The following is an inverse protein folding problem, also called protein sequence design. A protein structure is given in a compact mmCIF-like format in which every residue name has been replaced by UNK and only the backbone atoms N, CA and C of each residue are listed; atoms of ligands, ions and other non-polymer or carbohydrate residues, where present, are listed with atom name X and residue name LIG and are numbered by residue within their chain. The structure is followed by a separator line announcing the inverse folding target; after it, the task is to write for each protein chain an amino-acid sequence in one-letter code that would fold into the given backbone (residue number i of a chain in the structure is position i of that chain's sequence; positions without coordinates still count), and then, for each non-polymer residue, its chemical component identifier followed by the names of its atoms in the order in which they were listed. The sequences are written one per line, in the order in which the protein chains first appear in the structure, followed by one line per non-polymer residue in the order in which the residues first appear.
data_IF_716468136979
#
_entry.id   IF_716468136979
#
_cell.length_a   1.000
_cell.length_b   1.000
_cell.length_c   1.000
_cell.angle_alpha   90.00
_cell.angle_beta   90.00
_cell.angle_gamma   90.00
#
_symmetry.space_group_name_H-M   'P 1'
#
loop_
_entity.id
_entity.type
_entity.pdbx_description
1 polymer ?
#
# COMPACT_ATOMS: atom_id res chain seq x y z
N UNK A 1 20.98 -11.80 9.48
CA UNK A 1 20.30 -10.97 9.48
C UNK A 1 18.75 -11.78 8.95
N UNK A 2 18.24 -12.99 8.92
CA UNK A 2 17.33 -13.63 8.92
C UNK A 2 16.48 -13.63 10.00
N UNK A 3 16.98 -13.31 11.28
CA UNK A 3 16.50 -13.85 12.61
C UNK A 3 15.25 -12.89 13.45
N UNK A 4 16.23 -11.67 13.02
CA UNK A 4 15.15 -10.53 13.90
C UNK A 4 14.08 -9.93 13.08
N UNK A 5 13.38 -10.38 11.76
CA UNK A 5 12.76 -9.95 10.81
C UNK A 5 11.53 -10.26 10.81
N UNK A 6 11.35 -12.00 11.09
CA UNK A 6 10.41 -13.25 11.33
C UNK A 6 9.50 -12.67 12.29
N UNK A 7 10.02 -12.58 13.19
CA UNK A 7 9.75 -11.93 14.65
C UNK A 7 8.35 -10.71 14.50
N UNK A 8 8.29 -9.39 13.57
CA UNK A 8 7.86 -8.76 13.22
C UNK A 8 6.81 -9.08 12.26
N UNK A 9 6.56 -9.70 11.80
CA UNK A 9 5.33 -10.33 10.39
C UNK A 9 4.21 -10.30 10.84
N UNK A 10 4.19 -10.27 12.18
CA UNK A 10 2.71 -10.29 12.99
C UNK A 10 2.35 -9.40 13.65
N UNK A 11 1.22 -8.85 13.32
CA UNK A 11 1.08 -7.88 15.06
C UNK A 11 1.57 -8.10 16.35
N UNK A 12 1.42 -7.00 16.78
CA UNK A 12 1.82 -7.03 18.50
C UNK A 12 1.01 -7.75 19.14
N UNK A 13 -0.03 -8.16 18.98
CA UNK A 13 -1.16 -8.71 19.65
C UNK A 13 -1.50 -9.78 19.15
N UNK A 14 -1.16 -10.39 17.66
CA UNK A 14 -1.53 -11.53 17.09
C UNK A 14 -2.31 -12.70 17.27
N UNK A 15 -1.95 -13.00 18.74
CA UNK A 15 -2.87 -14.04 19.93
C UNK A 15 -4.03 -13.60 19.79
N UNK A 16 -4.51 -12.68 19.50
CA UNK A 16 -5.93 -12.22 19.87
C UNK A 16 -6.32 -11.56 18.58
N UNK A 17 -5.75 -11.04 17.39
CA UNK A 17 -6.24 -10.88 16.52
C UNK A 17 -6.73 -11.41 15.65
N UNK A 18 -7.78 -11.51 14.87
CA UNK A 18 -8.60 -11.82 13.72
C UNK A 18 -7.54 -11.40 12.44
N UNK A 19 -7.02 -12.82 11.70
CA UNK A 19 -5.80 -11.99 10.32
C UNK A 19 -6.72 -12.93 9.66
N UNK A 20 -6.66 -12.50 7.96
CA UNK A 20 -6.84 -12.87 7.04
C UNK A 20 -5.97 -12.61 5.92
N UNK A 21 -5.00 -14.34 5.40
CA UNK A 21 -4.40 -14.07 4.18
C UNK A 21 -4.45 -15.36 3.23
N UNK A 22 -3.49 -15.31 2.05
CA UNK A 22 -4.04 -15.86 1.30
C UNK A 22 -2.22 -16.63 1.05
N UNK A 23 -2.35 -17.79 1.16
CA UNK A 23 -0.80 -18.79 1.41
C UNK A 23 -1.20 -19.62 -0.15
N UNK A 24 0.49 -20.11 -0.70
CA UNK A 24 1.01 -21.14 -1.36
C UNK A 24 0.73 -21.95 -0.97
N UNK A 25 -0.63 -23.24 -0.96
CA UNK A 25 -0.53 -24.52 -0.62
C UNK A 25 0.00 -25.01 -2.01
N UNK A 26 0.21 -26.52 -2.03
CA UNK A 26 0.65 -28.19 -2.96
C UNK A 26 -0.77 -27.08 -4.21
N UNK A 27 -1.89 -27.14 -3.48
CA UNK A 27 -2.81 -27.40 -4.26
C UNK A 27 -3.26 -25.94 -5.56
N UNK A 28 -2.62 -25.40 -5.24
CA UNK A 28 -2.55 -23.41 -5.09
C UNK A 28 -2.67 -22.73 -4.37
N UNK A 29 -2.69 -20.92 -4.98
CA UNK A 29 -3.47 -19.91 -4.02
C UNK A 29 -4.34 -20.38 -2.76
N UNK A 30 -4.43 -20.11 -1.52
CA UNK A 30 -5.71 -20.90 -0.60
C UNK A 30 -5.47 -19.62 0.20
N UNK A 31 -7.00 -19.21 0.61
CA UNK A 31 -7.62 -18.63 1.78
C UNK A 31 -7.23 -19.09 3.06
N UNK A 32 -6.83 -18.49 4.08
CA UNK A 32 -6.14 -18.56 5.20
C UNK A 32 -6.78 -17.64 6.38
N UNK A 33 -7.26 -17.88 7.72
CA UNK A 33 -7.08 -17.25 8.63
C UNK A 33 -6.13 -17.67 9.79
N UNK A 34 -5.73 -16.44 10.11
CA UNK A 34 -4.75 -16.56 11.60
C UNK A 34 -5.57 -16.41 12.59
N UNK A 35 -5.62 -17.08 13.65
CA UNK A 35 -6.33 -17.20 14.93
C UNK A 35 -5.28 -18.09 15.93
N UNK A 36 -5.85 -17.29 17.22
CA UNK A 36 -5.35 -18.73 18.37
C UNK A 36 -3.82 -19.19 17.96
N UNK A 37 -3.32 -18.49 17.44
CA UNK A 37 -2.16 -19.27 17.47
C UNK A 37 -1.56 -20.03 16.21
N UNK A 38 -2.84 -20.27 15.60
CA UNK A 38 -3.07 -21.13 13.99
C UNK A 38 -3.26 -20.42 12.87
N UNK A 39 -2.46 -20.99 11.37
CA UNK A 39 -2.63 -20.40 9.95
C UNK A 39 -3.85 -21.51 10.10
N UNK A 40 -4.91 -21.57 9.49
CA UNK A 40 -6.22 -22.21 9.11
C UNK A 40 -6.29 -22.49 7.41
N UNK A 41 -6.44 -23.27 7.17
CA UNK A 41 -6.91 -23.08 5.84
C UNK A 41 -8.33 -23.47 6.05
N UNK A 42 -8.86 -22.33 5.27
CA UNK A 42 -10.54 -21.94 4.89
C UNK A 42 -11.24 -22.15 3.74
N UNK A 43 -10.43 -22.43 2.78
CA UNK A 43 -10.76 -22.90 1.14
C UNK A 43 -11.86 -23.46 0.91
N UNK A 44 -12.57 -24.65 1.73
CA UNK A 44 -13.11 -25.50 1.75
C UNK A 44 -14.88 -24.63 2.17
N UNK A 45 -14.82 -23.16 3.05
CA UNK A 45 -15.60 -22.19 3.23
C UNK A 45 -16.01 -21.46 2.08
N UNK A 46 -14.77 -20.71 1.61
CA UNK A 46 -14.97 -19.57 0.81
C UNK A 46 -13.43 -19.88 -0.14
N UNK A 47 -13.72 -20.04 -1.56
CA UNK A 47 -12.58 -20.25 -2.75
C UNK A 47 -11.67 -19.15 -2.53
N UNK A 48 -12.02 -18.09 -2.73
CA UNK A 48 -11.45 -16.52 -3.13
C UNK A 48 -11.44 -15.72 -1.50
N UNK A 49 -10.01 -14.86 -1.15
CA UNK A 49 -10.58 -13.95 0.01
C UNK A 49 -11.44 -13.00 -0.69
N UNK A 50 -12.29 -12.65 -1.75
CA UNK A 50 -13.33 -11.44 -1.85
C UNK A 50 -14.32 -13.08 -1.17
N UNK A 51 -14.34 -13.80 -1.78
CA UNK A 51 -16.02 -14.38 -1.02
C UNK A 51 -15.57 -14.55 0.31
N UNK A 52 -14.50 -14.42 0.98
CA UNK A 52 -13.96 -14.95 2.67
C UNK A 52 -14.18 -13.59 3.08
N UNK A 53 -14.16 -12.66 3.03
CA UNK A 53 -14.16 -11.30 3.26
C UNK A 53 -15.78 -10.36 3.51
N UNK A 54 -16.46 -10.94 2.42
CA UNK A 54 -18.53 -11.10 2.66
C UNK A 54 -19.27 -12.02 3.60
N UNK A 55 -17.99 -12.54 4.27
CA UNK A 55 -18.77 -14.00 5.60
C UNK A 55 -18.78 -13.11 6.63
N UNK A 56 -19.79 -12.53 7.65
CA UNK A 56 -19.74 -12.20 8.70
C UNK A 56 -19.64 -13.49 10.10
N UNK A 57 -19.11 -14.75 9.49
CA UNK A 57 -18.71 -15.28 10.35
C UNK A 57 -17.39 -15.97 10.44
N UNK A 58 -16.12 -15.03 9.57
CA UNK A 58 -14.93 -15.56 9.45
C UNK A 58 -13.86 -15.84 10.98
N UNK A 59 -14.48 -15.37 12.56
CA UNK A 59 -13.95 -16.13 13.53
C UNK A 59 -14.33 -17.27 13.91
N UNK A 60 -15.58 -17.64 13.59
CA UNK A 60 -15.43 -19.11 13.84
C UNK A 60 -15.69 -20.15 12.77
N UNK A 61 -14.60 -19.51 12.08
CA UNK A 61 -14.58 -20.75 10.60
C UNK A 61 -13.37 -21.32 11.21
N UNK A 62 -13.41 -22.84 11.21
CA UNK A 62 -12.06 -24.36 11.46
C UNK A 62 -12.29 -24.82 9.81
N UNK A 63 -10.86 -25.27 9.90
CA UNK A 63 -10.24 -26.48 8.74
C UNK A 63 -8.99 -26.62 8.87
N UNK A 64 -8.30 -27.35 7.97
CA UNK A 64 -6.72 -27.86 8.40
C UNK A 64 -5.93 -26.87 8.64
N UNK A 65 -5.27 -27.23 9.86
CA UNK A 65 -3.99 -26.32 10.06
C UNK A 65 -3.05 -26.28 9.08
N UNK A 66 -2.45 -24.97 8.76
CA UNK A 66 -1.26 -25.33 7.50
C UNK A 66 0.20 -25.24 8.69
N UNK A 67 0.40 -24.07 9.15
CA UNK A 67 1.14 -24.21 10.30
C UNK A 67 0.52 -23.27 11.78
N UNK A 68 1.31 -23.16 12.87
CA UNK A 68 1.15 -22.27 13.72
C UNK A 68 2.06 -21.13 13.53
N UNK A 69 1.74 -19.98 14.27
CA UNK A 69 2.01 -18.92 13.93
C UNK A 69 3.91 -18.54 14.64
N UNK A 70 4.21 -19.61 15.49
CA UNK A 70 5.32 -19.37 15.55
C UNK A 70 6.06 -20.35 14.48
N UNK A 71 5.66 -20.46 13.40
CA UNK A 71 6.35 -20.64 12.11
C UNK A 71 6.47 -19.61 11.35
N UNK A 72 5.90 -19.05 11.33
CA UNK A 72 5.95 -17.59 10.76
C UNK A 72 6.63 -16.49 11.30
N UNK A 73 6.70 -16.61 12.84
CA UNK A 73 7.73 -15.63 13.23
C UNK A 73 9.47 -16.14 13.50
N UNK A 74 9.36 -17.52 13.23
CA UNK A 74 10.98 -17.83 12.64
C UNK A 74 11.12 -17.92 11.71
N UNK A 75 12.70 -17.49 11.97
CA UNK A 75 13.35 -17.13 10.45
C UNK A 75 13.73 -18.57 9.38
N UNK A 76 13.98 -19.48 10.56
CA UNK A 76 14.04 -20.81 10.02
C UNK A 76 12.93 -21.70 9.74
N UNK A 77 11.96 -21.15 10.01
CA UNK A 77 10.43 -21.39 10.32
C UNK A 77 9.95 -21.80 9.20
N UNK A 78 9.60 -23.54 8.66
CA UNK A 78 8.98 -23.87 7.25
C UNK A 78 7.72 -23.78 7.36
N UNK A 79 7.11 -22.43 6.47
CA UNK A 79 6.07 -22.24 6.12
C UNK A 79 5.66 -22.35 4.76
N UNK A 80 4.63 -21.97 3.79
CA UNK A 80 4.05 -22.00 2.82
C UNK A 80 4.63 -20.59 2.44
N UNK A 81 4.91 -20.18 1.09
CA UNK A 81 5.11 -18.99 0.70
C UNK A 81 3.82 -18.05 1.21
N UNK A 82 3.83 -16.78 1.41
CA UNK A 82 2.46 -16.05 2.01
C UNK A 82 2.40 -14.98 1.07
N UNK A 83 1.43 -14.93 0.00
CA UNK A 83 1.06 -14.58 -1.22
C UNK A 83 0.22 -12.88 -0.80
N UNK A 84 0.32 -12.10 -1.79
CA UNK A 84 -0.51 -10.75 -1.38
C UNK A 84 -2.12 -11.82 -0.39
N UNK A 85 -2.31 -10.52 0.35
CA UNK A 85 -3.63 -10.82 0.98
C UNK A 85 -5.22 -11.32 0.48
N UNK A 86 -4.96 -10.25 -1.03
CA UNK A 86 -5.95 -10.32 -1.56
C UNK A 86 -6.01 -10.99 -3.09
N UNK A 87 -6.90 -11.21 -3.61
CA UNK A 87 -6.97 -12.18 -4.82
C UNK A 87 -8.43 -10.72 -6.02
N UNK A 88 -9.63 -11.18 -6.06
CA UNK A 88 -10.13 -10.58 -6.36
C UNK A 88 -10.54 -9.02 -6.50
N UNK A 89 -10.52 -8.64 -5.19
CA UNK A 89 -10.40 -6.58 -4.95
C UNK A 89 -9.74 -5.90 -5.93
N UNK A 90 -10.65 -5.17 -6.47
CA UNK A 90 -9.79 -4.35 -7.30
C UNK A 90 -8.67 -3.37 -6.40
N UNK A 91 -7.92 -3.00 -7.04
CA UNK A 91 -6.62 -2.37 -6.21
C UNK A 91 -6.94 -0.91 -6.64
N UNK A 92 -7.01 -0.07 -5.79
CA UNK A 92 -7.31 1.45 -5.69
C UNK A 92 -6.04 2.22 -4.81
N UNK A 93 -6.06 3.43 -4.94
CA UNK A 93 -4.92 4.26 -4.65
C UNK A 93 -5.41 5.62 -4.46
N UNK A 94 -5.06 6.47 -3.60
CA UNK A 94 -5.02 7.31 -3.38
C UNK A 94 -4.04 8.30 -3.25
N UNK A 95 -3.92 9.31 -4.36
CA UNK A 95 -2.99 10.67 -3.89
C UNK A 95 -3.03 11.42 -3.12
N UNK A 96 -1.86 12.30 -3.11
CA UNK A 96 -1.87 13.82 -2.70
C UNK A 96 -2.83 13.73 -0.96
N UNK A 97 -2.99 12.63 -0.23
CA UNK A 97 -3.79 13.02 0.50
C UNK A 97 -3.17 13.39 1.74
N UNK A 98 -1.71 13.39 1.93
CA UNK A 98 -1.32 14.59 2.78
C UNK A 98 -0.35 15.80 2.68
N UNK A 99 -0.53 16.87 3.23
CA UNK A 99 0.09 18.46 2.89
C UNK A 99 1.31 18.29 2.54
N UNK A 100 2.52 17.59 3.44
CA UNK A 100 3.78 17.11 2.66
C UNK A 100 3.81 16.56 1.53
N UNK A 101 3.10 15.54 0.69
CA UNK A 101 3.15 14.69 -0.18
C UNK A 101 2.32 15.93 -1.53
N UNK A 102 1.57 16.11 -1.55
CA UNK A 102 1.19 17.76 -2.13
C UNK A 102 2.24 17.99 -2.38
N UNK A 103 2.96 19.37 -1.11
CA UNK A 103 4.57 19.83 -1.85
C UNK A 103 5.44 19.53 -2.70
N UNK A 104 5.55 17.82 -2.45
CA UNK A 104 6.49 17.05 -2.82
C UNK A 104 6.01 16.65 -4.68
N UNK A 105 4.75 16.82 -4.71
CA UNK A 105 4.35 16.55 -5.92
C UNK A 105 4.31 17.83 -6.86
N UNK A 106 4.21 19.15 -6.17
CA UNK A 106 4.73 20.25 -6.65
C UNK A 106 5.74 20.66 -6.83
N UNK A 107 6.69 20.48 -5.93
CA UNK A 107 8.11 20.67 -6.51
C UNK A 107 8.41 19.65 -7.46
N UNK A 108 8.59 18.31 -8.08
CA UNK A 108 8.22 17.19 -8.55
C UNK A 108 7.56 18.01 -10.25
N UNK A 109 6.55 18.23 -10.23
CA UNK A 109 6.21 19.27 -11.01
C UNK A 109 6.77 19.98 -12.13
N UNK A 110 7.45 20.81 -11.32
CA UNK A 110 7.89 22.05 -11.17
C UNK A 110 9.81 22.13 -11.41
N UNK A 111 10.40 20.71 -11.20
CA UNK A 111 11.12 19.94 -11.32
C UNK A 111 11.45 19.48 -13.11
N UNK A 112 10.49 19.22 -13.39
CA UNK A 112 9.80 18.16 -14.66
C UNK A 112 10.60 16.87 -14.66
N UNK A 113 10.42 16.22 -13.39
CA UNK A 113 10.74 15.19 -13.36
C UNK A 113 12.44 15.11 -12.58
N UNK A 114 13.14 15.96 -13.05
CA UNK A 114 14.64 15.95 -12.58
C UNK A 114 14.48 16.27 -11.35
N UNK A 115 15.84 15.27 -10.06
CA UNK A 115 15.98 15.22 -9.38
C UNK A 115 16.58 16.39 -8.66
N UNK A 116 17.89 17.15 -9.67
CA UNK A 116 18.62 17.85 -9.48
C UNK A 116 17.76 19.37 -9.22
N UNK A 117 16.86 19.47 -10.01
CA UNK A 117 16.65 21.14 -10.19
C UNK A 117 15.23 21.09 -8.52
N UNK A 118 15.10 20.00 -8.12
CA UNK A 118 13.97 19.48 -7.03
C UNK A 118 14.12 20.05 -5.99
N UNK A 119 15.42 20.05 -5.33
CA UNK A 119 16.39 20.23 -4.20
C UNK A 119 15.82 21.80 -3.95
N UNK A 120 16.50 23.20 -5.39
CA UNK A 120 16.59 24.03 -5.19
C UNK A 120 15.13 24.64 -5.40
N UNK A 121 13.56 24.04 -5.25
CA UNK A 121 12.45 24.78 -5.67
C UNK A 121 12.19 24.62 -4.53
N UNK A 122 12.57 23.09 -3.44
CA UNK A 122 11.42 22.73 -2.01
C UNK A 122 11.63 23.95 -1.46
N UNK A 123 13.13 24.36 -0.74
CA UNK A 123 13.11 25.58 0.01
C UNK A 123 12.11 26.72 -0.43
N UNK A 124 11.94 27.24 -1.71
CA UNK A 124 10.95 28.53 -2.05
C UNK A 124 9.73 28.02 -1.25
N UNK A 125 8.92 26.99 -2.10
CA UNK A 125 7.74 26.35 -2.04
C UNK A 125 7.38 26.27 -0.36
N UNK A 126 7.63 25.78 0.43
CA UNK A 126 7.53 25.14 1.58
C UNK A 126 7.16 26.61 2.28
N UNK A 127 8.36 27.08 2.19
CA UNK A 127 8.40 29.16 2.93
C UNK A 127 7.39 29.61 2.45
N UNK A 128 6.46 29.59 1.30
CA UNK A 128 5.68 30.49 0.70
C UNK A 128 4.35 29.38 1.20
N UNK A 129 4.20 27.96 0.80
CA UNK A 129 2.63 27.56 0.47
C UNK A 129 2.79 26.31 1.78
N UNK A 130 3.53 26.12 2.43
CA UNK A 130 3.49 24.55 2.74
C UNK A 130 2.80 24.47 4.46
N UNK A 131 2.75 26.25 5.11
CA UNK A 131 1.89 26.75 6.20
C UNK A 131 -0.08 26.40 5.70
N UNK A 132 0.09 27.40 4.75
CA UNK A 132 -1.27 27.30 4.09
C UNK A 132 -2.28 25.65 3.94
N UNK A 133 -1.27 25.05 3.20
CA UNK A 133 -2.14 24.17 2.38
C UNK A 133 -2.11 22.72 3.94
N UNK A 134 -1.28 22.96 4.67
CA UNK A 134 -1.58 21.82 5.83
C UNK A 134 -2.77 22.53 7.16
N UNK A 135 -3.14 23.88 6.84
CA UNK A 135 -4.10 24.55 7.54
C UNK A 135 -5.61 24.33 7.30
N UNK A 136 -6.27 24.15 5.75
CA UNK A 136 -7.11 23.59 5.55
C UNK A 136 -7.63 22.48 5.28
N UNK A 137 -9.27 22.32 5.55
CA UNK A 137 -9.58 21.27 5.33
C UNK A 137 -9.85 21.11 3.57
N UNK A 138 -9.58 19.70 3.19
CA UNK A 138 -10.32 19.75 1.92
C UNK A 138 -11.72 19.94 1.28
N UNK A 139 -12.15 20.73 0.56
CA UNK A 139 -12.82 20.77 0.08
C UNK A 139 -13.57 21.93 1.16
N UNK A 140 -13.31 22.86 1.96
CA UNK A 140 -13.89 23.61 2.90
C UNK A 140 -14.10 25.00 2.01
N UNK A 141 -14.45 25.70 2.62
CA UNK A 141 -14.74 27.29 2.33
C UNK A 141 -13.55 28.04 2.16
N UNK A 142 -12.95 27.83 3.20
CA UNK A 142 -11.30 28.41 3.54
C UNK A 142 -10.35 27.66 2.56
N UNK A 143 -10.28 26.55 2.13
CA UNK A 143 -10.09 25.43 1.01
C UNK A 143 -9.86 26.40 -0.31
N UNK A 144 -11.15 26.81 -0.41
CA UNK A 144 -11.34 27.75 -1.93
C UNK A 144 -10.87 28.79 -1.82
N UNK A 145 -10.79 29.55 -0.56
CA UNK A 145 -10.18 31.23 -0.56
C UNK A 145 -8.48 30.62 -1.02
N UNK A 146 -7.93 29.92 -0.21
CA UNK A 146 -6.45 29.56 -0.63
C UNK A 146 -5.96 29.05 -1.96
N UNK A 147 -7.28 28.18 -2.57
CA UNK A 147 -7.14 28.64 -3.90
C UNK A 147 -6.88 29.49 -4.83
N UNK A 148 -7.89 30.41 -4.74
CA UNK A 148 -7.86 31.58 -5.22
C UNK A 148 -6.50 32.41 -4.76
N UNK A 149 -6.37 32.52 -4.24
CA UNK A 149 -4.90 33.48 -3.66
C UNK A 149 -3.78 32.67 -4.00
N UNK A 150 -3.50 31.40 -4.26
CA UNK A 150 -2.33 30.80 -5.53
C UNK A 150 -2.65 30.84 -6.39
N UNK A 151 -4.23 30.95 -7.13
CA UNK A 151 -4.00 31.45 -8.88
C UNK A 151 -3.72 32.92 -8.86
N UNK A 152 -4.31 33.69 -7.97
CA UNK A 152 -3.90 34.62 -8.35
C UNK A 152 -2.43 35.15 -8.25
N UNK A 153 -1.47 34.33 -7.32
CA UNK A 153 -0.27 33.99 -7.50
C UNK A 153 0.60 33.83 -7.90
N UNK A 154 0.52 32.62 -9.03
CA UNK A 154 0.47 32.30 -10.16
C UNK A 154 1.34 30.66 -9.68
N UNK A 155 1.16 30.35 -8.50
CA UNK A 155 1.53 29.53 -7.35
C UNK A 155 0.59 28.35 -7.38
N UNK A 156 -0.65 28.01 -8.20
CA UNK A 156 -1.61 26.67 -8.50
C UNK A 156 -1.16 25.38 -9.31
N UNK A 157 -0.97 24.32 -8.87
CA UNK A 157 -0.84 23.11 -9.42
C UNK A 157 -2.24 21.90 -9.73
N UNK A 158 -1.52 21.28 -10.36
CA UNK A 158 -2.97 20.30 -10.37
C UNK A 158 -2.71 19.55 -9.60
N UNK A 159 -1.34 19.49 -8.61
CA UNK A 159 -1.29 18.57 -7.55
C UNK A 159 -2.41 19.26 -6.27
N UNK A 160 -1.98 20.21 -6.09
CA UNK A 160 -3.16 21.45 -4.67
C UNK A 160 -4.38 21.42 -5.67
N UNK A 161 -4.98 21.12 -6.43
CA UNK A 161 -6.27 20.55 -6.69
C UNK A 161 -7.00 19.18 -5.82
N UNK A 162 -6.19 18.73 -5.86
CA UNK A 162 -6.74 16.89 -5.49
C UNK A 162 -6.31 17.23 -3.96
N UNK A 163 -5.89 17.83 -3.59
CA UNK A 163 -4.94 17.80 -2.04
C UNK A 163 -5.81 19.00 -1.37
N UNK A 164 -6.51 20.17 -1.88
CA UNK A 164 -7.05 21.20 -1.02
C UNK A 164 -8.41 21.03 -1.51
N UNK A 165 -9.12 20.78 -2.85
CA UNK A 165 -9.93 21.08 -3.36
C UNK A 165 -11.26 19.39 -2.96
N UNK A 166 -12.60 19.35 -3.65
CA UNK A 166 -13.33 18.81 -2.73
C UNK A 166 -13.31 17.25 -3.42
N UNK A 167 -12.61 17.23 -4.67
CA UNK A 167 -12.12 15.75 -5.13
C UNK A 167 -10.96 14.92 -4.89
N UNK A 168 -11.12 13.77 -4.41
CA UNK A 168 -9.56 13.44 -3.80
C UNK A 168 -9.18 12.83 -5.32
N UNK A 169 -7.84 13.02 -5.63
CA UNK A 169 -6.95 11.97 -6.49
C UNK A 169 -7.48 10.23 -6.02
N UNK A 170 -8.18 9.66 -6.94
CA UNK A 170 -8.46 7.65 -6.70
C UNK A 170 -8.44 7.17 -8.16
N UNK A 171 -7.50 6.61 -7.97
CA UNK A 171 -7.10 5.69 -9.04
C UNK A 171 -6.81 4.29 -9.39
N UNK A 172 -6.54 3.38 -10.15
CA UNK A 172 -6.10 2.08 -10.23
C UNK A 172 -5.08 1.99 -10.48
N UNK A 173 -4.47 1.31 -9.07
CA UNK A 173 -2.90 1.08 -8.94
C UNK A 173 -2.55 -0.18 -9.74
N UNK A 174 -3.37 -1.13 -9.73
CA UNK A 174 -2.83 -2.59 -10.19
C UNK A 174 -4.04 -3.48 -10.63
N UNK A 175 -4.04 -4.51 -11.98
CA UNK A 175 -5.17 -4.98 -11.91
C UNK A 175 -5.09 -6.28 -10.49
N UNK A 176 -6.37 -6.94 -10.82
CA UNK A 176 -6.48 -8.16 -9.61
C UNK A 176 -5.46 -9.01 -9.77
N UNK A 177 -5.21 -10.01 -8.77
CA UNK A 177 -4.38 -10.93 -9.26
C UNK A 177 -2.82 -10.42 -9.39
N UNK A 178 -1.81 -9.30 -9.55
CA UNK A 178 -1.47 -8.90 -10.03
C UNK A 178 -0.61 -8.31 -8.93
N UNK A 179 -0.82 -8.09 -7.68
CA UNK A 179 -0.23 -7.91 -6.21
C UNK A 179 0.84 -8.34 -5.90
N UNK A 180 2.01 -8.12 -5.47
CA UNK A 180 2.86 -8.97 -4.70
C UNK A 180 2.69 -8.96 -3.14
N UNK A 181 3.18 -10.32 -2.23
CA UNK A 181 3.28 -10.64 -1.20
C UNK A 181 4.34 -10.03 -0.10
N UNK A 182 4.28 -10.88 0.89
CA UNK A 182 5.06 -10.80 1.85
C UNK A 182 6.45 -11.37 1.93
N UNK A 183 7.73 -10.93 1.59
CA UNK A 183 9.00 -11.30 1.52
C UNK A 183 9.27 -11.67 0.04
N UNK A 184 8.25 -10.73 -1.08
CA UNK A 184 8.21 -11.01 -2.33
C UNK A 184 9.39 -10.06 -3.26
N UNK A 185 9.64 -10.13 -4.29
CA UNK A 185 10.73 -8.83 -4.85
C UNK A 185 9.22 -7.87 -5.46
N UNK A 186 9.61 -6.53 -5.44
CA UNK A 186 9.08 -5.43 -5.76
C UNK A 186 10.00 -4.76 -7.09
N UNK A 187 9.09 -4.57 -8.04
CA UNK A 187 9.56 -4.24 -9.60
C UNK A 187 9.61 -2.59 -9.41
N UNK A 188 10.91 -1.68 -9.71
CA UNK A 188 10.99 -0.48 -10.22
C UNK A 188 11.25 -0.51 -11.91
N UNK A 189 10.65 0.21 -12.57
CA UNK A 189 10.90 0.40 -14.12
C UNK A 189 12.54 0.39 -14.73
N UNK A 190 12.55 -0.55 -15.47
CA UNK A 190 14.28 -0.31 -15.57
C UNK A 190 15.14 0.82 -16.25
N UNK A 191 13.87 1.81 -16.71
CA UNK A 191 13.90 2.94 -17.55
C UNK A 191 14.14 4.06 -16.60
N UNK A 192 13.24 4.23 -14.92
CA UNK A 192 13.13 5.06 -14.09
C UNK A 192 14.50 5.33 -13.19
N UNK A 193 15.03 6.29 -12.83
CA UNK A 193 16.07 6.98 -12.60
C UNK A 193 16.00 7.72 -11.02
N UNK A 194 14.45 7.98 -10.94
CA UNK A 194 14.25 8.53 -9.68
C UNK A 194 12.51 8.41 -9.57
N UNK A 195 12.93 7.52 -8.40
CA UNK A 195 11.88 6.47 -7.74
C UNK A 195 12.25 6.14 -6.55
N UNK A 196 11.34 5.39 -5.54
CA UNK A 196 11.08 5.10 -4.04
C UNK A 196 10.03 4.79 -3.50
N UNK A 197 9.66 3.84 -2.51
CA UNK A 197 8.73 2.94 -1.63
C UNK A 197 7.73 4.30 -1.38
N UNK A 198 6.30 3.94 -1.68
CA UNK A 198 5.15 4.82 -0.66
C UNK A 198 4.75 3.70 0.56
N UNK A 199 4.95 3.67 2.08
CA UNK A 199 4.47 2.98 3.04
C UNK A 199 3.20 3.72 3.08
N UNK A 200 2.52 2.63 3.03
CA UNK A 200 0.89 3.05 3.34
C UNK A 200 -0.15 2.09 4.06
N UNK A 201 -0.74 2.62 4.82
CA UNK A 201 -2.24 1.70 5.13
C UNK A 201 -2.94 1.54 3.84
N UNK A 202 -3.61 0.47 3.52
CA UNK A 202 -4.62 -0.05 2.62
C UNK A 202 -5.35 -1.13 3.51
N UNK A 203 -6.68 0.56 3.52
CA UNK A 203 -8.39 -0.49 3.76
C UNK A 203 -8.60 -1.43 2.82
N UNK A 204 -9.63 -2.37 3.41
CA UNK A 204 -10.22 -3.25 2.86
C UNK A 204 -11.78 -3.32 2.96
N UNK A 205 -12.29 -3.15 1.94
CA UNK A 205 -13.64 -3.24 1.81
C UNK A 205 -14.56 -3.99 0.64
N UNK A 206 -15.55 -4.71 1.20
CA UNK A 206 -16.61 -5.36 0.45
C UNK A 206 -17.07 -4.66 -0.49
N UNK A 207 -17.66 -5.67 -1.47
CA UNK A 207 -18.67 -5.48 -2.05
C UNK A 207 -19.60 -4.14 -1.96
N UNK A 208 -20.36 -4.02 -0.70
CA UNK A 208 -21.02 -3.17 -0.43
C UNK A 208 -20.39 -1.58 0.33
N UNK A 209 -18.83 -1.79 -0.30
CA UNK A 209 -18.46 -0.48 0.76
C UNK A 209 -17.94 -0.37 1.84
N UNK A 210 -18.52 -1.42 2.86
CA UNK A 210 -18.02 -1.70 4.00
C UNK A 210 -16.50 -1.77 4.30
N UNK A 211 -15.64 -1.32 4.73
CA UNK A 211 -14.15 -1.28 5.09
C UNK A 211 -14.84 -2.26 6.62
N UNK A 212 -14.11 -3.62 6.45
CA UNK A 212 -13.86 -4.75 7.34
C UNK A 212 -12.64 -4.61 7.94
N UNK A 213 -11.69 -4.17 7.54
CA UNK A 213 -10.18 -4.23 7.92
C UNK A 213 -8.78 -3.25 7.35
N UNK A 214 -7.63 -3.68 7.76
CA UNK A 214 -6.47 -2.94 7.07
C UNK A 214 -5.15 -3.72 6.95
N UNK A 215 -4.43 -3.70 6.48
CA UNK A 215 -3.55 -4.50 5.98
C UNK A 215 -2.21 -3.12 5.69
N UNK A 216 -0.59 -3.75 5.02
CA UNK A 216 0.38 -2.66 4.89
C UNK A 216 0.29 -2.63 3.58
N UNK A 217 1.27 -1.69 2.62
CA UNK A 217 1.32 -1.52 0.98
C UNK A 217 2.74 -0.87 1.05
N UNK A 218 2.94 -1.15 -0.43
CA UNK A 218 4.41 -0.92 -0.40
C UNK A 218 4.03 -0.12 -2.03
N UNK A 219 3.10 1.16 -2.22
CA UNK A 219 3.24 1.90 -3.52
C UNK A 219 4.29 2.30 -3.91
N UNK A 220 5.14 1.42 -4.94
CA UNK A 220 6.37 2.23 -5.16
C UNK A 220 6.03 2.83 -6.42
N UNK A 221 6.70 4.12 -6.67
CA UNK A 221 6.19 5.26 -6.84
C UNK A 221 7.62 5.36 -7.71
N UNK A 222 7.22 5.95 -8.93
CA UNK A 222 8.60 6.61 -10.38
C UNK A 222 8.09 8.21 -10.05
N UNK A 223 9.26 8.62 -9.62
CA UNK A 223 9.13 10.40 -9.26
C UNK A 223 9.61 10.92 -10.67
N UNK A 224 10.63 10.34 -11.38
CA UNK A 224 10.42 10.84 -13.10
C UNK A 224 9.68 10.45 -13.84
N UNK A 225 8.74 9.85 -13.23
CA UNK A 225 7.65 9.48 -14.43
C UNK A 225 6.76 10.19 -14.20
N UNK A 226 5.92 10.40 -12.82
CA UNK A 226 5.05 11.77 -12.08
C UNK A 226 5.29 12.90 -12.76
N UNK A 227 6.72 12.97 -11.93
CA UNK A 227 6.80 14.63 -12.31
C UNK A 227 7.09 15.32 -13.68
N UNK A 228 7.19 14.39 -14.52
CA UNK A 228 6.92 14.89 -15.82
C UNK A 228 5.62 15.46 -16.58
N UNK A 229 4.64 14.55 -15.81
CA UNK A 229 3.41 14.64 -16.40
C UNK A 229 2.17 13.81 -15.21
N UNK A 230 1.24 14.13 -15.22
CA UNK A 230 -0.31 13.72 -14.09
C UNK A 230 -0.28 12.79 -15.44
N UNK A 231 -0.55 12.92 -16.80
CA UNK A 231 -0.89 11.51 -17.82
C UNK A 231 -0.13 10.62 -17.81
N UNK A 232 1.46 10.68 -17.36
CA UNK A 232 1.90 9.34 -17.24
C UNK A 232 1.65 8.69 -15.87
N UNK A 233 1.01 9.09 -14.92
CA UNK A 233 0.63 8.03 -13.10
C UNK A 233 0.34 7.11 -13.84
N UNK A 234 -0.57 6.32 -15.16
CA UNK A 234 -0.51 4.45 -15.29
C UNK A 234 0.75 3.85 -15.34
N UNK A 235 1.45 4.87 -15.70
CA UNK A 235 2.88 4.21 -16.36
C UNK A 235 3.94 4.07 -15.20
N UNK A 236 3.50 5.59 -14.28
CA UNK A 236 4.34 5.25 -12.91
C UNK A 236 4.12 4.47 -12.23
N UNK A 237 2.44 3.75 -11.91
CA UNK A 237 2.34 3.01 -11.32
C UNK A 237 1.79 1.82 -11.19
N UNK A 238 1.54 1.22 -12.17
CA UNK A 238 1.02 -0.10 -13.28
C UNK A 238 2.04 -0.65 -13.59
N UNK A 239 3.10 -1.64 -13.06
CA UNK A 239 3.79 -2.20 -13.55
C UNK A 239 3.94 -3.37 -13.02
N UNK A 240 4.82 -4.58 -13.80
CA UNK A 240 4.68 -5.65 -12.84
C UNK A 240 5.55 -5.49 -11.65
N UNK A 241 5.22 -6.36 -10.70
CA UNK A 241 5.38 -6.53 -9.16
C UNK A 241 5.65 -5.05 -9.11
N UNK A 242 5.04 -3.68 -9.14
CA UNK A 242 5.05 -2.85 -8.44
C UNK A 242 3.85 -2.57 -7.63
N UNK A 243 3.08 -3.54 -6.90
CA UNK A 243 2.56 -3.33 -6.10
C UNK A 243 2.63 -4.20 -4.84
N UNK A 244 3.53 -3.70 -3.46
CA UNK A 244 3.24 -4.70 -2.44
C UNK A 244 2.17 -4.80 -1.70
N UNK A 245 1.73 -5.68 -1.15
CA UNK A 245 0.57 -5.92 0.40
C UNK A 245 0.70 -6.97 0.79
N UNK A 246 0.59 -6.38 2.14
CA UNK A 246 0.52 -7.57 3.24
C UNK A 246 0.98 -7.16 4.97
N UNK A 247 1.59 -8.32 5.71
CA UNK A 247 1.53 -9.59 5.15
C UNK A 247 0.05 -10.64 5.34
N UNK A 248 -0.79 -10.04 6.18
CA UNK A 248 -2.03 -10.35 6.09
C UNK A 248 -3.21 -8.96 6.30
N UNK A 249 -4.60 -9.18 6.42
CA UNK A 249 -5.78 -8.04 6.26
C UNK A 249 -5.40 -8.27 7.91
N UNK A 250 -5.98 -7.13 8.99
CA UNK A 250 -6.49 -7.13 9.94
C UNK A 250 -7.57 -6.91 10.52
N UNK A 251 -8.64 -8.08 9.96
CA UNK A 251 -10.19 -7.77 10.65
C UNK A 251 -10.83 -7.15 11.76
N UNK A 252 -11.54 -5.65 11.76
CA UNK A 252 -11.89 -4.90 12.47
C UNK A 252 -12.01 -6.13 13.73
N UNK A 253 -12.20 -5.40 14.72
CA UNK A 253 -13.07 -6.05 16.40
C UNK A 253 -12.78 -5.09 17.59
N UNK A 254 -13.00 -5.82 18.70
CA UNK A 254 -13.37 -4.61 19.80
C UNK A 254 -11.88 -3.89 19.98
N UNK A 255 -10.61 -4.29 19.48
CA UNK A 255 -8.90 -4.02 19.74
C UNK A 255 -8.24 -3.31 18.54
N UNK A 256 -8.91 -3.35 17.11
CA UNK A 256 -8.37 -3.07 15.98
C UNK A 256 -10.07 -2.63 15.23
N UNK A 257 -9.63 -1.18 15.02
CA UNK A 257 -11.09 -0.22 14.40
C UNK A 257 -10.32 1.15 13.78
N UNK A 258 -11.82 1.60 12.87
CA UNK A 258 -11.23 2.60 11.81
C UNK A 258 -10.27 3.84 12.96
N UNK A 259 -10.67 3.57 14.34
CA UNK A 259 -10.11 4.98 15.11
C UNK A 259 -8.54 4.51 15.18
N UNK A 260 -8.15 2.86 15.30
CA UNK A 260 -6.86 2.74 15.60
C UNK A 260 -5.67 2.70 14.14
N UNK A 261 -6.67 2.81 13.11
CA UNK A 261 -6.08 3.44 11.71
C UNK A 261 -5.37 4.86 11.24
N UNK A 262 -6.62 5.91 12.13
CA UNK A 262 -6.15 7.05 12.36
C UNK A 262 -5.40 7.38 12.95
N UNK A 263 -4.82 6.71 13.63
CA UNK A 263 -3.85 6.74 14.98
C UNK A 263 -2.65 5.75 14.86
N UNK A 264 -2.66 5.74 13.72
CA UNK A 264 -1.52 4.23 13.42
C UNK A 264 -0.14 5.32 12.99
N UNK A 265 1.02 4.92 12.85
CA UNK A 265 2.12 5.16 12.99
C UNK A 265 3.09 4.11 12.44
N UNK A 266 3.01 4.41 10.88
CA UNK A 266 3.30 3.29 9.42
C UNK A 266 5.34 3.67 9.61
N UNK A 267 6.15 2.71 9.93
CA UNK A 267 7.49 2.99 9.49
C UNK A 267 8.07 2.36 9.20
N UNK A 268 9.18 3.12 8.00
CA UNK A 268 10.32 2.51 6.69
C UNK A 268 11.16 2.22 7.29
N UNK A 269 11.83 0.79 6.73
CA UNK A 269 12.89 1.13 7.17
C UNK A 269 13.81 0.45 5.26
N UNK A 270 14.90 0.99 5.15
CA UNK A 270 15.49 0.78 3.79
C UNK A 270 16.56 0.09 4.24
N UNK A 271 17.12 -1.02 3.66
CA UNK A 271 18.90 -1.37 4.12
C UNK A 271 19.43 -1.87 2.45
N UNK A 272 20.18 -1.27 2.74
CA UNK A 272 20.99 -1.37 0.75
C UNK A 272 21.91 -2.64 0.93
N UNK A 273 22.01 -3.10 -0.56
CA UNK A 273 23.16 -3.64 -0.53
C UNK A 273 24.47 -3.46 -0.34
N UNK A 274 24.75 -1.75 -0.65
CA UNK A 274 26.08 -1.39 0.14
C UNK A 274 26.49 -0.84 1.32
N UNK A 275 25.37 -1.44 2.49
CA UNK A 275 25.03 -0.60 3.24
C UNK A 275 24.53 0.46 3.44
N UNK A 276 23.39 1.47 2.80
CA UNK A 276 23.15 2.52 2.78
C UNK A 276 22.02 1.61 4.03
N UNK A 277 20.93 2.90 4.78
CA UNK A 277 19.96 2.73 5.68
C UNK A 277 19.35 3.74 5.73
N UNK A 278 18.16 3.45 5.27
CA UNK A 278 17.30 4.83 5.51
C UNK A 278 16.13 4.64 6.88
N UNK A 279 15.69 5.40 7.25
CA UNK A 279 14.52 5.30 8.07
C UNK A 279 13.61 6.16 8.27
N UNK A 280 12.36 5.71 7.86
CA UNK A 280 11.43 7.57 7.82
C UNK A 280 10.11 6.73 8.38
N UNK A 281 8.99 7.84 9.42
CA UNK A 281 7.61 7.75 9.80
C UNK A 281 6.76 8.40 9.12
N UNK A 282 5.58 7.78 9.21
CA UNK A 282 4.56 8.47 8.36
C UNK A 282 3.61 8.37 9.64
N UNK A 283 2.90 8.97 10.02
CA UNK A 283 1.74 8.85 10.79
C UNK A 283 0.45 9.41 9.93
N UNK A 284 -0.66 8.46 10.36
CA UNK A 284 -2.01 8.40 9.56
C UNK A 284 -2.74 9.67 10.47
N UNK A 285 -2.55 10.52 11.60
CA UNK A 285 -2.86 11.73 12.42
C UNK A 285 -2.76 12.70 11.32
N UNK A 286 -1.60 12.87 10.29
CA UNK A 286 -1.51 13.99 9.31
C UNK A 286 -2.23 13.99 8.05
N UNK A 287 -2.90 12.31 8.04
CA UNK A 287 -3.83 12.51 6.49
C UNK A 287 -4.86 13.68 6.62
N UNK A 288 -4.94 14.48 5.85
CA UNK A 288 -6.04 15.70 5.17
C UNK A 288 -7.29 15.03 5.03
N UNK A 289 -7.53 13.60 4.47
CA UNK A 289 -8.71 13.24 4.30
C UNK A 289 -8.92 11.83 4.54
N UNK A 290 -10.42 11.93 5.49
CA UNK A 290 -10.35 10.78 6.39
C UNK A 290 -10.50 9.46 5.71
N UNK A 291 -10.17 8.66 5.90
CA UNK A 291 -10.10 6.84 4.96
C UNK A 291 -11.67 6.75 4.83
N UNK A 292 -12.75 7.16 5.66
CA UNK A 292 -14.05 6.54 5.50
C UNK A 292 -14.32 7.61 4.15
N UNK A 293 -13.85 8.64 3.62
CA UNK A 293 -14.55 9.49 3.12
C UNK A 293 -13.54 9.28 1.26
N UNK A 294 -12.19 8.90 1.55
CA UNK A 294 -11.98 8.19 0.56
C UNK A 294 -12.42 6.96 0.21
N UNK A 295 -12.91 6.32 0.76
CA UNK A 295 -13.79 5.26 0.48
C UNK A 295 -14.96 5.10 0.26
N UNK A 296 -15.93 6.55 0.28
CA UNK A 296 -17.16 6.83 0.33
C UNK A 296 -16.78 7.28 -1.47
N UNK A 297 -15.43 8.43 -1.84
CA UNK A 297 -15.26 9.14 -2.72
C UNK A 297 -15.08 8.13 -4.14
N UNK A 298 -14.55 6.60 -3.39
CA UNK A 298 -14.25 5.70 -4.77
C UNK A 298 -15.22 5.31 -4.86
N UNK A 299 -16.58 5.06 -4.18
CA UNK A 299 -17.80 4.18 -4.35
C UNK A 299 -18.44 5.36 -5.15
N UNK A 300 -18.57 6.74 -4.86
CA UNK A 300 -19.76 7.84 -5.51
C UNK A 300 -20.53 7.29 -6.68
N UNK A 301 -19.47 6.86 -7.63
CA UNK A 301 -20.91 6.67 -9.09
C UNK A 301 -20.03 5.26 -9.84
N UNK A 302 -19.23 4.68 -8.38
CA UNK A 302 -18.49 2.78 -8.97
C UNK A 302 -19.00 1.93 -8.02
N UNK A 303 -19.17 0.60 -8.82
CA UNK A 303 -19.82 -0.88 -8.06
C UNK A 303 -17.78 -1.57 -8.56
N UNK A 304 -17.68 -1.69 -6.61
CA UNK A 304 -16.71 -3.31 -6.83
C UNK A 304 -17.57 -4.15 -6.59
N UNK A 305 -18.15 -5.36 -7.40
CA UNK A 305 -18.69 -6.52 -7.11
C UNK A 305 -18.02 -7.24 -5.97
N UNK A 306 -16.83 -7.52 -6.26
CA UNK A 306 -15.57 -8.62 -5.55
C UNK A 306 -15.02 -7.56 -4.81
N UNK A 307 -15.28 -6.19 -3.98
CA UNK A 307 -14.55 -5.83 -2.98
C UNK A 307 -13.39 -4.76 -3.47
N UNK A 308 -13.16 -4.11 -3.44
CA UNK A 308 -11.62 -3.20 -3.04
C UNK A 308 -10.87 -3.11 -2.64
N UNK A 309 -10.19 -2.61 -2.43
CA UNK A 309 -8.74 -2.28 -1.31
C UNK A 309 -8.17 -1.04 -2.05
N UNK A 310 -8.13 0.16 -0.82
CA UNK A 310 -7.82 1.40 -1.37
C UNK A 310 -6.40 1.75 -0.54
N UNK A 311 -5.42 2.09 -0.96
CA UNK A 311 -4.27 2.82 -0.54
C UNK A 311 -4.42 3.97 0.06
N UNK A 312 -4.08 4.40 0.79
CA UNK A 312 -4.66 5.59 1.58
C UNK A 312 -3.49 6.70 1.77
N UNK A 313 -2.46 6.90 0.70
CA UNK A 313 -1.13 7.99 0.37
C UNK A 313 -0.56 7.55 1.83
N UNK A 314 0.65 8.11 1.42
CA UNK A 314 1.90 8.36 2.41
C UNK A 314 2.17 10.09 2.85
N UNK A 315 2.72 10.10 3.93
CA UNK A 315 3.08 11.18 4.28
C UNK A 315 4.53 11.08 3.66
N UNK A 316 5.67 9.74 3.85
CA UNK A 316 6.65 9.84 3.73
C UNK A 316 7.52 9.89 2.58
N UNK A 317 7.79 11.08 2.67
CA UNK A 317 8.99 11.45 0.64
C UNK A 317 9.92 11.48 1.13
N UNK A 318 11.32 10.16 0.73
CA UNK A 318 12.79 10.04 0.76
C UNK A 318 13.03 11.65 0.26
N UNK A 319 13.82 12.13 1.29
CA UNK A 319 14.74 13.18 0.54
C UNK A 319 16.26 13.02 0.99
N UNK A 320 16.66 11.98 1.45
CA UNK A 320 17.95 12.09 2.00
C UNK A 320 18.46 11.03 1.04
N UNK A 321 19.53 12.08 0.76
CA UNK A 321 20.75 11.76 -0.04
C UNK A 321 21.78 10.37 0.00
N UNK A 322 21.35 9.48 -1.34
CA UNK A 322 22.05 7.87 -0.92
C UNK A 322 23.70 8.36 -1.56
N UNK A 323 23.51 8.37 -3.05
CA UNK A 323 24.90 8.49 -3.38
C UNK A 323 25.85 9.81 -3.47
N UNK A 324 24.89 10.94 -4.22
CA UNK A 324 25.97 12.31 -4.24
C UNK A 324 24.98 13.24 -3.60
N UNK A 325 25.58 14.26 -2.45
CA UNK A 325 24.88 15.29 -1.79
C UNK A 325 23.96 16.09 -3.05
N UNK A 326 22.74 16.24 -2.63
CA UNK A 326 21.65 16.91 -2.90
C UNK A 326 21.05 16.18 -4.46
N UNK A 327 21.23 14.81 -4.44
CA UNK A 327 20.25 14.02 -5.17
C UNK A 327 19.22 13.51 -5.07
N UNK A 328 19.26 13.19 -3.61
CA UNK A 328 17.79 12.58 -2.57
C UNK A 328 18.17 11.37 -2.72
N UNK A 329 17.04 10.42 -2.69
CA UNK A 329 17.08 8.66 -2.68
C UNK A 329 16.39 8.52 -3.91
N UNK A 330 17.23 7.26 -4.61
CA UNK A 330 16.42 6.41 -5.87
C UNK A 330 16.77 4.87 -4.93
N UNK A 331 16.24 4.12 -5.43
CA UNK A 331 16.01 2.51 -5.15
C UNK A 331 17.37 1.93 -5.99
N UNK A 332 17.99 0.98 -5.48
CA UNK A 332 18.60 0.07 -6.21
C UNK A 332 18.28 -1.47 -6.37
N UNK A 333 18.58 -2.30 -7.13
CA UNK A 333 17.98 -3.64 -6.95
C UNK A 333 18.61 -4.74 -6.02
N UNK A 334 18.09 -5.38 -4.81
CA UNK A 334 18.46 -6.06 -3.61
C UNK A 334 18.68 -4.65 -2.20
N UNK A 335 17.83 -3.81 -2.54
CA UNK A 335 17.19 -2.78 -1.88
C UNK A 335 16.29 -3.64 -0.99
N UNK A 336 16.14 -4.07 0.53
CA UNK A 336 14.96 -4.24 1.41
C UNK A 336 14.39 -3.10 1.69
N UNK A 337 13.60 -3.33 1.35
CA UNK A 337 11.91 -2.30 1.94
C UNK A 337 10.99 -2.72 2.77
N UNK A 338 11.22 -2.42 4.40
CA UNK A 338 10.48 -2.65 5.30
C UNK A 338 9.51 -1.51 5.72
N UNK A 339 8.02 -1.86 5.94
CA UNK A 339 6.96 -1.16 6.22
C UNK A 339 5.83 -1.75 7.61
N UNK A 340 6.16 -1.14 8.32
CA UNK A 340 5.91 -1.87 9.74
C UNK A 340 4.83 -0.66 10.25
N UNK A 341 3.75 -1.06 11.32
CA UNK A 341 3.09 -0.84 12.26
C UNK A 341 2.86 -1.54 13.36
N UNK A 342 2.68 -1.63 14.76
CA UNK A 342 2.28 -2.61 15.69
C UNK A 342 1.53 -3.49 15.70
N UNK A 343 -0.10 -2.82 14.96
CA UNK A 343 -1.33 -3.30 14.80
C UNK A 343 -1.55 -4.10 13.57
N UNK A 344 -0.35 -3.67 12.43
CA UNK A 344 -0.08 -4.78 11.23
C UNK A 344 0.51 -5.23 11.33
N UNK A 345 1.77 -5.88 11.92
CA UNK A 345 3.05 -6.17 11.41
C UNK A 345 3.80 -5.50 10.59
N UNK A 346 4.81 -6.47 9.78
CA UNK A 346 6.17 -5.61 8.72
C UNK A 346 5.63 -6.64 7.67
N UNK A 347 5.42 -5.66 6.80
CA UNK A 347 5.88 -6.09 4.94
C UNK A 347 6.62 -5.83 4.56
N UNK A 348 7.54 -7.03 3.96
CA UNK A 348 8.69 -6.79 3.70
C UNK A 348 9.02 -7.15 2.25
N UNK A 349 9.70 -6.27 1.33
CA UNK A 349 10.23 -7.02 0.07
C UNK A 349 11.29 -6.19 -0.22
N UNK A 350 11.88 -6.86 -1.33
CA UNK A 350 13.26 -6.80 -2.39
C UNK A 350 13.23 -5.92 -3.54
N UNK A 351 13.98 -5.04 -3.60
CA UNK A 351 13.96 -4.22 -4.52
C UNK A 351 14.37 -5.13 -5.91
N UNK A 352 13.69 -4.47 -7.37
CA UNK A 352 14.43 -5.25 -8.67
C UNK A 352 13.79 -4.58 -9.52
N UNK A 353 14.14 -4.68 -10.47
CA UNK A 353 13.64 -4.03 -11.87
C UNK A 353 11.94 -4.75 -12.23
N UNK A 354 11.03 -3.98 -12.73
CA UNK A 354 9.82 -5.01 -13.30
C UNK A 354 10.11 -5.77 -14.30
N UNK A 355 11.08 -5.99 -15.03
CA UNK A 355 11.37 -6.88 -16.14
C UNK A 355 12.67 -8.07 -15.75
N UNK A 356 12.83 -7.89 -14.37
CA UNK A 356 13.57 -8.91 -14.02
C UNK A 356 13.01 -9.70 -12.80
N UNK A 357 11.68 -9.04 -12.29
CA UNK A 357 11.09 -9.68 -11.50
C UNK A 357 10.41 -11.03 -11.76
N UNK A 358 9.71 -11.59 -10.92
CA UNK A 358 9.15 -12.94 -11.47
C UNK A 358 7.71 -12.44 -12.39
N UNK A 359 7.62 -13.05 -13.32
CA UNK A 359 6.58 -12.71 -14.29
C UNK A 359 5.56 -13.10 -13.82
N UNK A 360 4.07 -11.87 -13.86
CA UNK A 360 2.97 -12.17 -13.53
C UNK A 360 2.07 -13.28 -14.43
N UNK A 361 2.05 -14.52 -13.92
CA UNK A 361 1.04 -15.36 -14.91
C UNK A 361 0.34 -15.93 -14.43
N UNK A 362 0.00 -15.69 -13.15
CA UNK A 362 -1.39 -16.55 -12.55
C UNK A 362 -2.48 -15.35 -12.29
N UNK A 363 -2.97 -15.00 -13.51
CA UNK A 363 -4.43 -14.36 -13.48
C UNK A 363 -5.91 -15.04 -13.86
N UNK A 364 -6.78 -14.05 -13.23
CA UNK A 364 -8.43 -14.87 -13.60
C UNK A 364 -8.58 -15.75 -13.93
N UNK A 365 -8.51 -16.42 -15.49
CA UNK A 365 -8.02 -17.57 -15.77
C UNK A 365 -7.63 -18.85 -14.68
N UNK A 366 -6.82 -18.65 -14.44
CA UNK A 366 -5.79 -19.63 -13.96
C UNK A 366 -6.25 -19.35 -12.51
N UNK A 367 -6.73 -18.69 -11.90
CA UNK A 367 -7.67 -18.77 -10.67
C UNK A 367 -8.97 -19.58 -11.00
N UNK A 368 -9.72 -19.49 -11.55
CA UNK A 368 -11.06 -20.30 -12.55
C UNK A 368 -10.15 -21.77 -12.53
N UNK A 369 -9.65 -22.20 -13.11
CA UNK A 369 -9.30 -23.35 -13.63
C UNK A 369 -8.60 -24.21 -12.06
N UNK A 370 -7.73 -23.49 -11.09
CA UNK A 370 -7.84 -23.31 -9.86
C UNK A 370 -8.98 -24.07 -9.46
N UNK A 371 -9.64 -23.20 -8.80
CA UNK A 371 -10.85 -23.34 -8.09
C UNK A 371 -11.79 -24.95 -8.58
N UNK A 372 -12.56 -24.31 -9.86
CA UNK A 372 -12.53 -26.02 -10.89
C UNK A 372 -12.32 -27.08 -10.36
N UNK A 373 -10.60 -27.26 -10.52
CA UNK A 373 -10.12 -28.38 -10.27
C UNK A 373 -10.11 -28.74 -8.30
N UNK A 374 -10.07 -28.16 -7.83
CA UNK A 374 -10.08 -28.32 -6.28
C UNK A 374 -11.81 -28.65 -6.50
N UNK A 375 -12.92 -27.60 -6.71
CA UNK A 375 -13.90 -28.30 -6.41
C UNK A 375 -14.79 -27.38 -5.66
N UNK A 376 -13.88 -26.04 -5.80
CA UNK A 376 -13.95 -24.80 -4.83
C UNK A 376 -14.92 -23.85 -5.30
N UNK A 377 -15.43 -24.18 -6.63
CA UNK A 377 -16.62 -22.79 -7.47
C UNK A 377 -17.71 -24.19 -7.10
N UNK A 378 -19.02 -23.50 -6.34
CA UNK A 378 -20.18 -23.84 -6.73
C UNK A 378 -20.92 -24.24 -8.04
N UNK A 379 -21.70 -24.77 -8.53
CA UNK A 379 -22.31 -24.69 -9.20
C UNK A 379 -23.83 -23.44 -9.35
#
# INVERSE_FOLDING_TARGET
MKSEHAARMLPADHDQALLVGRMQLADGPTPVVVKGGKVIDVSAHAGTVADLLERGDIATLDGPVVCDTAALADPGGEHPPILSPIDLQCVKAAGVTFAVSALERVIEERARGDADAAQGIRGDLEARIGGGIRSVKPGSSEAAELKAALIDAGMWSQYLEVAIGPDAEVFTKAPVLSTVGWGAEVGIRSDSSWNNPEPEIVVVATSDGKIVGATLGNDVNLRDFEGRSALLLGKAKDNNASTGIGPFIRLFDGTFTMDTVRDAVVDLRIDGPEGYVLTGTSTMREISRDPEDLVRQALSEHQYPDGFVLFLGTLFAPVQDRDEPGRGFTHKPGDVVRISTPSLGELVNTVTTSKAAEPWTFGIRDLMRNLARRGLIAA
#
